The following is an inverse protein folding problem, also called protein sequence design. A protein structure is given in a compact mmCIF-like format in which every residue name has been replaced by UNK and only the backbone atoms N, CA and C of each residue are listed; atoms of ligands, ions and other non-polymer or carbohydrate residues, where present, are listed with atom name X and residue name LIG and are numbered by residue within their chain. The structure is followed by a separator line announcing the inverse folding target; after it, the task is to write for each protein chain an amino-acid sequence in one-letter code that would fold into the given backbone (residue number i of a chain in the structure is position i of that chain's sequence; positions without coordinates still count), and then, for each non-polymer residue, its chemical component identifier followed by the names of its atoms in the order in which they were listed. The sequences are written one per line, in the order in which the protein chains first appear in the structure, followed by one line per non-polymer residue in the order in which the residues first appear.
data_IF_518226410168
#
_entry.id   IF_518226410168
#
_cell.length_a   1.000
_cell.length_b   1.000
_cell.length_c   1.000
_cell.angle_alpha   90.00
_cell.angle_beta   90.00
_cell.angle_gamma   90.00
#
_symmetry.space_group_name_H-M   'P 1'
#
loop_
_entity.id
_entity.type
_entity.pdbx_description
1 polymer ?
#
# COMPACT_ATOMS: atom_id res chain seq x y z
N UNK A 1 14.47 -6.91 -14.46
CA UNK A 1 13.69 -6.98 -13.25
C UNK A 1 13.31 -5.61 -12.85
N UNK A 2 11.39 -5.34 -12.73
CA UNK A 2 10.94 -4.42 -12.39
C UNK A 2 10.13 -4.50 -11.33
N UNK A 3 10.37 -4.02 -10.05
CA UNK A 3 10.09 -3.90 -8.90
C UNK A 3 9.30 -2.87 -8.36
N UNK A 4 7.64 -2.77 -8.19
CA UNK A 4 7.23 -1.07 -7.81
C UNK A 4 6.29 -1.90 -6.56
N UNK A 5 6.14 -0.21 -5.73
CA UNK A 5 5.13 -0.53 -4.18
C UNK A 5 3.97 -0.06 -5.15
N UNK A 6 2.83 -0.89 -4.92
CA UNK A 6 1.83 -0.63 -5.23
C UNK A 6 0.58 -0.50 -4.01
N UNK A 7 -0.01 0.26 -3.92
CA UNK A 7 -0.69 0.85 -3.12
C UNK A 7 -2.55 0.60 -3.06
N UNK A 8 -3.22 -0.12 -2.53
CA UNK A 8 -4.57 -0.43 -2.99
C UNK A 8 -5.46 -0.04 -1.81
N UNK A 9 -6.67 1.11 -1.83
CA UNK A 9 -7.31 1.32 -0.79
C UNK A 9 -8.09 -0.07 -0.44
N UNK A 10 -8.65 -0.67 0.85
CA UNK A 10 -9.29 -2.04 0.86
C UNK A 10 -9.68 -1.25 2.16
N UNK A 11 -11.12 -1.00 1.96
CA UNK A 11 -11.79 -0.49 3.43
C UNK A 11 -11.19 0.45 3.76
N UNK A 12 -11.18 0.68 5.05
CA UNK A 12 -10.67 2.42 5.14
C UNK A 12 -9.07 2.07 5.92
N UNK A 13 -8.19 1.47 5.15
CA UNK A 13 -6.84 1.50 5.18
C UNK A 13 -6.14 0.82 3.60
N UNK A 14 -5.20 1.49 2.94
CA UNK A 14 -4.41 1.48 2.14
C UNK A 14 -3.46 -0.01 2.73
N UNK A 15 -3.26 -0.65 1.59
CA UNK A 15 -2.53 -1.97 1.72
C UNK A 15 -1.46 -1.81 0.82
N UNK A 16 -0.11 -2.62 1.00
CA UNK A 16 0.66 -2.11 0.54
C UNK A 16 1.12 -3.69 -0.61
N UNK A 17 1.48 -3.35 -1.66
CA UNK A 17 2.00 -4.77 -2.27
C UNK A 17 3.46 -4.70 -2.74
N UNK A 18 4.67 -5.85 -3.13
CA UNK A 18 5.02 -5.12 -3.87
C UNK A 18 4.54 -6.61 -4.91
N UNK A 19 5.09 -5.35 -6.57
CA UNK A 19 4.21 -5.72 -8.18
C UNK A 19 5.95 -5.94 -8.13
N UNK A 20 6.32 -6.91 -8.81
CA UNK A 20 7.37 -7.79 -9.52
C UNK A 20 7.32 -8.42 -10.90
N UNK A 21 8.05 -7.46 -11.63
CA UNK A 21 8.06 -7.83 -13.30
C UNK A 21 9.07 -8.64 -13.68
N UNK A 22 9.67 -9.80 -14.05
CA UNK A 22 10.61 -10.73 -14.48
C UNK A 22 10.57 -11.90 -15.84
N UNK A 23 11.22 -11.83 -16.37
CA UNK A 23 10.86 -12.62 -17.53
C UNK A 23 9.70 -12.95 -17.89
N UNK A 24 8.78 -11.93 -18.28
CA UNK A 24 7.24 -11.96 -18.60
C UNK A 24 6.25 -12.07 -18.05
N UNK A 25 6.89 -12.87 -16.39
CA UNK A 25 5.76 -12.86 -15.37
C UNK A 25 5.87 -11.87 -14.35
N UNK A 26 4.35 -11.24 -14.12
CA UNK A 26 3.81 -10.36 -13.05
C UNK A 26 3.55 -11.31 -11.55
N UNK A 27 3.77 -10.79 -10.90
CA UNK A 27 3.73 -11.43 -9.43
C UNK A 27 3.27 -10.34 -8.60
N UNK A 28 2.25 -10.71 -7.52
CA UNK A 28 2.04 -9.72 -6.62
C UNK A 28 2.31 -10.45 -4.89
N UNK A 29 2.94 -9.56 -3.80
CA UNK A 29 2.88 -10.30 -2.52
C UNK A 29 2.51 -9.14 -1.62
N UNK A 30 2.15 -9.73 -0.73
CA UNK A 30 1.35 -8.55 0.12
C UNK A 30 1.68 -8.79 1.40
N UNK A 31 2.72 -7.64 1.44
CA UNK A 31 3.69 -6.65 2.88
C UNK A 31 3.11 -7.22 4.08
N UNK A 32 2.15 -7.50 4.37
CA UNK A 32 1.43 -6.78 5.57
C UNK A 32 1.49 -5.83 6.00
N UNK A 33 1.52 -4.74 5.25
CA UNK A 33 1.95 -3.16 6.34
C UNK A 33 0.62 -2.46 5.13
N UNK A 34 0.12 -1.71 5.93
CA UNK A 34 -1.40 -0.95 5.87
C UNK A 34 -0.72 0.94 6.35
N UNK A 35 -1.42 1.42 5.48
CA UNK A 35 -1.01 2.76 5.66
C UNK A 35 -2.53 3.53 6.19
N UNK A 36 -2.92 4.39 6.81
CA UNK A 36 -3.98 5.44 6.80
C UNK A 36 -4.47 5.85 5.89
N UNK A 37 -5.30 6.27 4.90
CA UNK A 37 -5.62 6.89 3.75
C UNK A 37 -6.20 8.29 4.62
N UNK A 38 -5.50 9.16 3.56
CA UNK A 38 -5.95 11.03 3.64
C UNK A 38 -6.55 11.11 4.05
N UNK A 39 -7.21 11.84 5.24
CA UNK A 39 -8.78 11.89 5.27
C UNK A 39 -9.70 12.82 4.36
N UNK A 40 -10.67 12.70 4.02
CA UNK A 40 -10.98 13.75 3.08
C UNK A 40 -11.73 15.05 3.65
N UNK A 41 -11.85 15.27 5.03
CA UNK A 41 -11.27 16.23 5.84
C UNK A 41 -10.57 15.74 7.28
N UNK A 42 -10.08 16.89 7.89
CA UNK A 42 -9.26 16.89 8.81
C UNK A 42 -8.00 16.18 8.33
N UNK A 43 -7.25 16.18 9.90
CA UNK A 43 -5.90 15.69 9.80
C UNK A 43 -5.67 14.26 10.48
N UNK A 44 -4.89 13.35 10.14
CA UNK A 44 -4.67 11.99 10.90
C UNK A 44 -3.96 12.76 12.46
N UNK A 45 -4.84 11.57 13.56
CA UNK A 45 -5.00 11.49 14.50
C UNK A 45 -3.13 11.61 14.71
N UNK A 46 -2.43 12.04 16.39
CA UNK A 46 -1.35 11.45 16.84
C UNK A 46 -1.01 9.93 16.66
N UNK A 47 -1.85 9.16 16.83
CA UNK A 47 -1.77 7.83 17.23
C UNK A 47 -1.72 6.88 15.21
N UNK A 48 -2.20 7.65 14.28
CA UNK A 48 -1.91 6.99 12.97
C UNK A 48 -1.00 7.59 12.67
N UNK A 49 -0.15 8.57 12.85
CA UNK A 49 1.48 9.09 12.83
C UNK A 49 2.49 8.48 13.53
N UNK A 50 2.13 8.29 14.52
CA UNK A 50 3.57 7.21 15.35
C UNK A 50 3.29 5.93 14.98
#
# INVERSE_FOLDING_TARGET
MKVTLRQRLKGDKITLYLDYYHQGKRNYEHLQLTLYPDPEKGKLTKEQKE
#
